data_IF_860692899923
#
_entry.id   IF_860692899923
#
_cell.length_a   1.000
_cell.length_b   1.000
_cell.length_c   1.000
_cell.angle_alpha   90.00
_cell.angle_beta   90.00
_cell.angle_gamma   90.00
#
_symmetry.space_group_name_H-M   'P 1'
#
loop_
_entity.id
_entity.type
_entity.pdbx_description
1 polymer ?
#
# COMPACT_ATOMS: atom_id res chain seq x y z
N UNK A 1 -0.75 -5.23 -18.10
CA UNK A 1 0.54 -3.69 -17.97
C UNK A 1 1.90 -4.28 -18.69
N UNK A 2 2.53 -3.59 -19.82
CA UNK A 2 3.59 -3.63 -19.58
C UNK A 2 4.59 -3.90 -18.52
N UNK A 3 5.58 -4.87 -18.44
CA UNK A 3 6.39 -5.27 -17.30
C UNK A 3 7.61 -4.57 -16.97
N UNK A 4 7.86 -3.04 -18.14
CA UNK A 4 8.74 -1.50 -17.45
C UNK A 4 7.04 -0.71 -17.72
N UNK A 5 5.65 -0.68 -17.18
CA UNK A 5 5.37 0.91 -16.98
C UNK A 5 4.53 0.35 -15.52
N UNK A 6 5.14 1.72 -14.63
CA UNK A 6 4.32 2.04 -13.33
C UNK A 6 3.70 2.85 -13.44
N UNK A 7 2.92 3.27 -14.71
CA UNK A 7 1.86 4.78 -14.54
C UNK A 7 1.70 5.51 -13.98
N UNK A 8 1.02 6.42 -13.34
CA UNK A 8 1.33 7.85 -13.41
C UNK A 8 2.19 8.34 -11.69
N UNK A 9 3.11 7.97 -11.35
CA UNK A 9 3.98 8.28 -10.03
C UNK A 9 3.79 9.35 -9.71
N UNK A 10 2.97 10.32 -10.22
CA UNK A 10 3.45 11.68 -9.82
C UNK A 10 2.05 12.32 -9.16
N UNK A 11 2.08 12.96 -7.54
CA UNK A 11 1.31 13.70 -7.79
C UNK A 11 0.76 14.49 -8.72
N UNK A 12 -0.40 15.09 -8.37
CA UNK A 12 -1.15 15.75 -9.81
C UNK A 12 -2.31 16.66 -9.33
N UNK A 13 -2.74 17.00 -10.24
CA UNK A 13 -3.51 17.74 -9.55
C UNK A 13 -5.45 17.58 -9.49
N UNK A 14 -5.56 16.56 -9.75
CA UNK A 14 -6.42 15.36 -9.31
C UNK A 14 -6.31 15.41 -7.80
N UNK A 15 -5.21 14.96 -7.37
CA UNK A 15 -5.46 14.77 -5.29
C UNK A 15 -5.38 16.16 -4.88
N UNK A 16 -4.52 16.91 -5.32
CA UNK A 16 -5.00 18.34 -4.89
C UNK A 16 -6.28 18.76 -4.69
N UNK A 17 -6.87 18.43 -5.56
CA UNK A 17 -8.46 19.06 -6.09
C UNK A 17 -9.10 17.70 -5.24
N UNK A 18 -8.34 17.06 -4.74
CA UNK A 18 -9.60 15.51 -3.49
C UNK A 18 -10.22 16.87 -2.53
N UNK A 19 -11.33 16.45 -2.34
CA UNK A 19 -12.14 16.27 -1.25
C UNK A 19 -13.13 15.22 -0.43
N UNK A 20 -12.38 14.17 -1.02
CA UNK A 20 -12.95 13.12 0.33
C UNK A 20 -13.78 11.88 -0.69
N UNK A 21 -14.10 11.42 -0.80
CA UNK A 21 -14.93 9.85 -1.54
C UNK A 21 -16.07 9.50 -0.78
N UNK A 22 -17.02 9.00 -1.77
CA UNK A 22 -18.11 8.27 -1.05
C UNK A 22 -17.32 6.46 -0.91
N UNK A 23 -17.56 5.97 0.04
CA UNK A 23 -17.45 4.53 0.28
C UNK A 23 -18.14 3.35 -0.81
N UNK A 24 -19.20 3.41 -1.06
CA UNK A 24 -20.08 2.88 -2.62
C UNK A 24 -18.96 2.80 -3.37
N UNK A 25 -18.80 4.23 -3.59
CA UNK A 25 -17.73 4.14 -5.24
C UNK A 25 -16.52 4.02 -5.05
N UNK A 26 -15.41 4.21 -4.23
CA UNK A 26 -13.93 3.59 -3.84
C UNK A 26 -14.51 2.00 -3.87
N UNK A 27 -15.35 1.20 -3.05
CA UNK A 27 -15.91 -0.22 -3.27
C UNK A 27 -15.70 -1.01 -4.64
N UNK A 28 -16.81 -0.05 -5.27
CA UNK A 28 -17.28 -0.73 -7.02
C UNK A 28 -16.16 -0.22 -7.46
N UNK A 29 -15.31 0.23 -7.68
CA UNK A 29 -14.68 0.70 -8.48
C UNK A 29 -13.65 -0.89 -8.10
N UNK A 30 -12.95 -0.87 -6.78
CA UNK A 30 -12.26 -2.33 -6.13
C UNK A 30 -12.46 -2.90 -6.88
N UNK A 31 -13.81 -3.73 -6.59
CA UNK A 31 -14.42 -4.75 -6.77
C UNK A 31 -14.87 -4.98 -8.60
N UNK A 32 -14.84 -3.56 -8.85
CA UNK A 32 -15.50 -4.46 -10.72
C UNK A 32 -14.37 -5.09 -11.62
N UNK A 33 -13.11 -4.96 -11.06
CA UNK A 33 -12.26 -6.36 -11.50
C UNK A 33 -12.04 -7.03 -10.91
N UNK A 34 -12.58 -8.20 -9.92
CA UNK A 34 -12.78 -9.50 -9.20
C UNK A 34 -11.28 -10.44 -9.31
N UNK A 35 -10.40 -10.52 -8.55
CA UNK A 35 -9.29 -11.86 -8.37
C UNK A 35 -10.24 -12.67 -9.20
N UNK A 36 -9.44 -13.59 -9.88
CA UNK A 36 -9.83 -15.08 -10.55
C UNK A 36 -9.86 -15.97 -9.01
N UNK A 37 -11.10 -16.75 -9.18
CA UNK A 37 -11.02 -17.73 -7.93
C UNK A 37 -10.21 -18.63 -7.99
N UNK A 38 -9.73 -19.05 -8.80
CA UNK A 38 -8.56 -19.91 -9.14
C UNK A 38 -7.48 -19.44 -9.98
N UNK A 39 -6.58 -19.56 -9.17
CA UNK A 39 -4.95 -19.36 -9.67
C UNK A 39 -4.46 -20.68 -10.38
N UNK A 40 -3.38 -20.91 -11.27
CA UNK A 40 -2.57 -21.93 -11.58
C UNK A 40 -3.19 -23.79 -11.51
N UNK A 41 -4.70 -23.38 -11.76
CA UNK A 41 -5.54 -24.63 -12.12
C UNK A 41 -5.16 -24.79 -13.51
N UNK A 42 -5.94 -26.27 -14.11
CA UNK A 42 -5.53 -26.82 -15.53
C UNK A 42 -6.35 -25.73 -16.36
N UNK A 43 -5.72 -24.97 -16.98
CA UNK A 43 -6.11 -24.26 -18.29
C UNK A 43 -6.44 -22.64 -17.09
N UNK A 44 -6.09 -22.17 -16.29
CA UNK A 44 -6.02 -20.91 -15.76
C UNK A 44 -4.56 -20.47 -15.54
N UNK A 45 -4.85 -19.06 -15.65
CA UNK A 45 -3.11 -18.52 -15.72
C UNK A 45 -3.11 -18.73 -14.16
N UNK A 46 -1.19 -18.59 -13.85
CA UNK A 46 -0.81 -18.79 -12.94
C UNK A 46 -0.77 -16.92 -12.15
N UNK A 47 -0.35 -17.31 -10.55
CA UNK A 47 -1.05 -16.43 -10.04
C UNK A 47 0.28 -14.72 -10.36
N UNK A 48 0.23 -14.03 -10.49
CA UNK A 48 0.66 -12.70 -11.24
C UNK A 48 2.02 -12.32 -9.51
N UNK A 49 3.33 -13.04 -10.01
CA UNK A 49 4.20 -12.36 -9.06
C UNK A 49 5.50 -11.05 -9.78
N UNK A 50 5.07 -10.11 -8.76
CA UNK A 50 5.76 -8.84 -9.24
C UNK A 50 6.78 -8.55 -8.71
N UNK A 51 8.18 -8.66 -9.45
CA UNK A 51 9.61 -8.74 -8.92
C UNK A 51 10.09 -6.83 -8.33
N UNK A 52 10.40 -6.46 -7.19
CA UNK A 52 10.79 -5.13 -6.70
C UNK A 52 12.45 -5.34 -6.90
N UNK A 53 13.17 -4.65 -7.95
CA UNK A 53 14.25 -4.87 -8.55
C UNK A 53 15.16 -3.47 -8.20
N UNK A 54 16.53 -3.55 -7.88
CA UNK A 54 17.44 -2.33 -8.02
C UNK A 54 17.28 -1.45 -9.01
N UNK A 55 17.17 -1.71 -10.36
CA UNK A 55 17.02 -1.10 -11.46
C UNK A 55 15.28 -0.31 -11.47
N UNK A 56 14.19 -1.19 -11.31
CA UNK A 56 13.01 -0.19 -10.93
C UNK A 56 13.07 0.99 -9.79
N UNK A 57 13.97 0.47 -8.67
CA UNK A 57 13.95 1.45 -7.92
C UNK A 57 14.92 2.35 -8.44
N UNK A 58 15.98 2.30 -9.06
CA UNK A 58 16.73 3.59 -9.57
C UNK A 58 16.38 4.08 -10.67
N UNK A 59 15.28 3.56 -11.05
CA UNK A 59 14.46 4.27 -12.55
C UNK A 59 14.32 5.60 -12.88
N UNK A 60 15.62 6.12 -14.09
CA UNK A 60 14.36 7.98 -14.03
C UNK A 60 15.67 9.00 -12.97
N UNK A 61 16.56 8.30 -12.41
CA UNK A 61 17.73 8.83 -11.87
C UNK A 61 18.96 9.72 -12.62
N UNK A 62 19.77 8.78 -14.36
CA UNK A 62 20.22 9.50 -14.91
C UNK A 62 19.57 10.46 -15.71
N UNK A 63 20.18 11.16 -16.59
CA UNK A 63 19.43 12.40 -17.07
C UNK A 63 19.99 11.94 -18.82
N UNK A 64 19.18 12.88 -19.98
CA UNK A 64 18.09 13.59 -19.51
C UNK A 64 16.83 13.46 -19.91
N UNK A 65 15.86 13.83 -18.82
CA UNK A 65 14.61 14.04 -19.29
C UNK A 65 13.33 13.14 -18.47
N UNK A 66 13.74 12.49 -17.49
CA UNK A 66 12.99 11.19 -16.73
C UNK A 66 12.77 11.99 -15.01
N UNK A 67 12.21 11.85 -15.06
CA UNK A 67 11.56 12.52 -13.43
C UNK A 67 11.97 10.85 -12.41
N UNK A 68 13.07 11.18 -11.48
CA UNK A 68 13.16 9.64 -10.66
C UNK A 68 11.60 9.32 -9.64
N UNK A 69 11.32 7.98 -10.48
CA UNK A 69 10.05 7.70 -10.38
C UNK A 69 9.93 7.48 -9.38
N UNK A 70 10.83 6.38 -8.11
CA UNK A 70 10.62 6.15 -6.75
C UNK A 70 10.40 7.78 -5.76
N UNK A 71 11.34 8.25 -6.37
CA UNK A 71 11.15 9.95 -5.54
C UNK A 71 9.61 10.25 -5.34
N UNK A 72 8.86 9.87 -6.71
CA UNK A 72 7.72 11.01 -7.19
C UNK A 72 6.31 9.53 -6.68
N UNK A 73 6.47 8.37 -6.37
CA UNK A 73 5.92 7.50 -5.57
C UNK A 73 5.77 7.63 -3.83
N UNK A 74 7.66 8.32 -3.82
CA UNK A 74 7.51 8.23 -1.99
C UNK A 74 6.47 9.54 -2.10
N UNK A 75 7.09 10.53 -2.48
CA UNK A 75 6.40 12.00 -2.13
C UNK A 75 4.94 11.97 -2.78
N UNK A 76 3.97 10.98 -3.31
CA UNK A 76 2.86 11.28 -3.78
C UNK A 76 2.32 10.16 -2.71
N UNK A 77 3.07 9.25 -1.78
CA UNK A 77 2.36 8.65 -0.66
C UNK A 77 2.49 9.30 0.70
N UNK A 78 3.36 10.19 1.08
CA UNK A 78 2.90 11.16 1.46
C UNK A 78 2.18 12.01 2.03
N UNK A 79 1.83 13.13 0.28
CA UNK A 79 1.20 13.68 0.56
C UNK A 79 -0.16 13.69 -0.19
N UNK A 80 -0.34 12.37 -0.74
CA UNK A 80 -1.53 12.29 -1.76
C UNK A 80 -2.90 11.99 -0.27
N UNK A 81 -3.86 12.44 -0.39
CA UNK A 81 -5.40 11.74 0.43
C UNK A 81 -6.38 11.31 -0.57
N UNK A 82 -5.82 11.18 -2.20
CA UNK A 82 -6.87 10.08 -3.22
C UNK A 82 -7.00 8.71 -2.99
N UNK A 83 -8.43 8.32 -2.98
CA UNK A 83 -8.87 7.14 -2.59
C UNK A 83 -8.55 6.24 -3.61
N UNK A 84 -8.75 6.68 -4.91
CA UNK A 84 -8.46 6.05 -5.92
C UNK A 84 -7.61 6.45 -6.89
N UNK A 85 -6.82 5.64 -7.80
CA UNK A 85 -5.95 5.83 -9.07
C UNK A 85 -5.86 4.78 -9.96
N UNK A 86 -6.56 5.71 -10.78
CA UNK A 86 -7.04 4.25 -11.62
C UNK A 86 -6.19 4.59 -13.16
N UNK A 87 -5.62 5.57 -13.30
CA UNK A 87 -5.31 6.16 -14.94
C UNK A 87 -6.37 6.46 -15.70
N UNK A 88 -5.86 6.41 -16.96
CA UNK A 88 -6.77 6.63 -18.24
C UNK A 88 -7.75 5.00 -18.52
N UNK A 89 -7.02 3.98 -18.15
CA UNK A 89 -7.85 2.79 -18.77
C UNK A 89 -8.45 2.16 -17.24
N UNK A 90 -8.72 2.75 -16.21
CA UNK A 90 -9.33 2.13 -15.16
C UNK A 90 -8.57 1.10 -14.70
N UNK A 91 -7.66 1.08 -14.73
CA UNK A 91 -6.63 -0.54 -14.36
C UNK A 91 -5.67 -0.16 -13.19
N UNK A 92 -5.55 1.29 -12.65
CA UNK A 92 -4.46 1.62 -11.70
C UNK A 92 -2.79 1.13 -12.16
N UNK A 93 -2.14 1.74 -11.23
CA UNK A 93 -0.87 1.52 -11.66
C UNK A 93 -0.04 0.58 -10.51
N UNK A 94 1.11 -0.13 -11.02
CA UNK A 94 1.54 -0.93 -10.42
C UNK A 94 2.61 -0.54 -9.37
N UNK A 95 2.57 -0.66 -8.12
CA UNK A 95 3.87 -0.17 -7.43
C UNK A 95 5.14 -0.31 -7.42
N UNK A 96 5.85 0.13 -7.28
CA UNK A 96 7.19 -0.09 -6.82
C UNK A 96 7.82 -1.06 -6.30
N UNK A 97 7.49 -0.43 -4.73
CA UNK A 97 7.61 -1.16 -3.61
C UNK A 97 5.88 -1.44 -2.68
N UNK A 98 6.13 -2.87 -2.83
CA UNK A 98 4.36 -3.91 -2.07
C UNK A 98 3.60 -4.12 -3.23
N UNK A 99 4.20 -4.30 -4.74
CA UNK A 99 3.72 -4.72 -5.88
C UNK A 99 2.50 -5.89 -6.16
N UNK A 100 2.95 -6.95 -4.72
CA UNK A 100 2.22 -8.06 -4.66
C UNK A 100 0.83 -7.42 -3.71
N UNK A 101 -0.13 -7.51 -4.14
CA UNK A 101 -1.06 -7.49 -2.64
C UNK A 101 -2.76 -7.68 -2.91
N UNK A 102 -3.48 -7.45 -1.97
CA UNK A 102 -5.36 -7.61 -1.94
C UNK A 102 -5.54 -6.46 -1.54
N UNK A 103 -6.85 -6.34 -2.36
CA UNK A 103 -7.48 -5.44 -1.67
C UNK A 103 -8.80 -5.72 -0.98
N UNK A 104 -8.96 -5.61 0.39
CA UNK A 104 -10.03 -5.35 1.49
C UNK A 104 -11.00 -4.57 1.75
N UNK A 105 -12.13 -4.77 2.09
CA UNK A 105 -12.88 -3.89 2.59
C UNK A 105 -13.92 -4.32 4.31
N UNK A 106 -13.56 -3.58 4.79
CA UNK A 106 -14.71 -4.32 5.83
C UNK A 106 -15.09 -3.05 6.75
N UNK A 107 -15.45 -3.55 8.51
CA UNK A 107 -15.63 -2.69 9.90
C UNK A 107 -13.87 -2.94 10.57
N UNK A 108 -13.78 -1.40 10.23
CA UNK A 108 -12.41 -0.91 11.33
C UNK A 108 -13.26 -0.76 12.73
N UNK A 109 -12.91 -1.52 13.92
CA UNK A 109 -12.90 -1.05 15.32
C UNK A 109 -12.20 -1.40 16.19
N UNK A 110 -11.60 -0.55 17.12
CA UNK A 110 -11.08 -0.65 18.07
C UNK A 110 -11.26 -0.77 19.47
N UNK A 111 -11.12 -2.69 20.07
CA UNK A 111 -11.70 -2.87 21.18
C UNK A 111 -10.82 -2.91 22.64
N UNK A 112 -9.19 -2.21 22.27
CA UNK A 112 -8.78 -2.23 23.27
C UNK A 112 -8.64 -0.87 23.97
N UNK A 113 -7.97 -0.49 24.55
CA UNK A 113 -7.67 0.82 25.13
C UNK A 113 -5.92 1.12 24.63
N UNK A 114 -6.14 2.26 23.47
CA UNK A 114 -4.86 2.75 22.88
C UNK A 114 -4.80 4.12 23.57
N UNK A 115 -3.22 4.41 23.79
CA UNK A 115 -2.87 5.65 23.60
C UNK A 115 -3.44 6.48 22.83
N UNK A 116 -4.03 6.10 21.31
CA UNK A 116 -4.13 6.78 20.51
C UNK A 116 -5.50 7.79 20.05
N UNK A 117 -5.88 8.87 19.68
CA UNK A 117 -6.74 9.46 19.22
C UNK A 117 -7.90 9.45 18.07
N UNK A 118 -8.21 10.05 17.55
CA UNK A 118 -9.18 10.22 16.28
C UNK A 118 -9.79 8.62 16.10
N UNK A 119 -9.86 7.89 14.92
CA UNK A 119 -10.25 6.95 14.70
C UNK A 119 -9.78 5.43 15.76
N UNK A 120 -8.43 5.86 16.12
CA UNK A 120 -7.79 4.96 17.05
C UNK A 120 -7.88 4.51 18.15
N UNK A 121 -8.63 5.28 18.55
CA UNK A 121 -8.90 5.25 19.94
C UNK A 121 -9.83 4.60 20.05
N UNK A 122 -9.92 3.44 21.50
CA UNK A 122 -11.22 2.78 22.01
C UNK A 122 -12.40 3.11 21.68
N UNK A 123 -13.33 2.36 20.98
CA UNK A 123 -14.73 1.95 20.40
C UNK A 123 -14.97 2.87 19.29
N UNK A 124 -13.87 3.45 18.30
CA UNK A 124 -13.71 3.73 17.30
C UNK A 124 -14.02 2.64 16.48
N UNK A 125 -15.29 3.09 15.22
CA UNK A 125 -15.54 2.45 13.96
C UNK A 125 -15.66 3.14 12.89
N UNK A 126 -15.63 2.44 11.84
CA UNK A 126 -15.37 3.02 10.81
C UNK A 126 -15.67 1.84 9.40
N UNK A 127 -15.88 2.61 8.26
CA UNK A 127 -15.90 1.22 7.23
C UNK A 127 -14.29 1.27 6.74
N UNK A 128 -13.51 0.17 6.14
CA UNK A 128 -12.31 0.29 5.67
C UNK A 128 -12.32 -0.28 4.36
N UNK A 129 -11.46 0.44 3.41
CA UNK A 129 -10.41 -0.02 2.42
C UNK A 129 -9.35 -0.11 2.57
N UNK A 130 -8.59 -1.29 3.06
CA UNK A 130 -7.29 -1.94 2.95
C UNK A 130 -6.91 -2.20 2.07
N UNK A 131 -5.33 -2.16 1.77
CA UNK A 131 -4.66 -3.21 0.82
C UNK A 131 -3.94 -4.19 1.60
N UNK A 132 -3.83 -5.55 1.60
CA UNK A 132 -2.62 -6.22 1.99
C UNK A 132 -1.73 -6.77 1.16
N UNK A 133 -0.57 -6.45 1.47
CA UNK A 133 0.56 -6.92 0.43
C UNK A 133 1.87 -6.85 1.29
N UNK A 134 2.84 -7.92 0.29
CA UNK A 134 3.98 -7.85 0.81
C UNK A 134 5.15 -7.01 -0.24
N UNK A 135 6.30 -7.05 0.74
CA UNK A 135 7.51 -5.96 -0.24
C UNK A 135 7.79 -7.17 -0.45
N UNK A 136 8.98 -7.13 -1.80
CA UNK A 136 9.73 -7.68 -3.18
C UNK A 136 8.94 -8.75 -3.47
N UNK A 137 9.47 -9.15 -3.95
CA UNK A 137 9.05 -10.47 -4.60
C UNK A 137 8.31 -12.21 -3.70
N UNK A 138 8.56 -12.18 -2.76
CA UNK A 138 7.87 -13.39 -2.01
C UNK A 138 6.68 -13.27 -1.46
N UNK A 139 5.82 -14.07 -2.04
CA UNK A 139 4.51 -14.37 -1.79
C UNK A 139 3.92 -15.49 -1.51
N UNK A 140 4.56 -16.60 -0.62
CA UNK A 140 4.64 -17.93 -0.43
C UNK A 140 4.75 -17.60 0.92
N UNK A 141 3.80 -19.01 2.04
CA UNK A 141 3.43 -18.81 3.14
C UNK A 141 5.26 -19.94 3.51
N UNK A 142 5.33 -19.30 4.53
CA UNK A 142 6.70 -20.28 4.95
C UNK A 142 7.83 -19.40 4.52
N UNK A 143 7.85 -18.79 3.94
CA UNK A 143 9.32 -18.20 3.52
C UNK A 143 8.61 -16.60 4.46
N UNK A 144 10.36 -15.73 4.01
CA UNK A 144 10.27 -14.34 4.60
C UNK A 144 9.90 -13.41 3.77
N UNK A 145 8.92 -12.46 4.27
CA UNK A 145 8.00 -11.77 4.24
C UNK A 145 8.12 -10.47 4.64
N UNK A 146 7.50 -9.36 3.54
CA UNK A 146 7.61 -8.11 4.73
C UNK A 146 6.26 -7.84 4.34
N UNK A 147 5.37 -8.25 5.59
CA UNK A 147 4.05 -8.06 5.13
C UNK A 147 3.07 -6.92 5.39
N UNK A 148 2.17 -6.14 4.85
CA UNK A 148 1.60 -4.64 5.39
C UNK A 148 0.67 -4.69 4.86
N UNK A 149 -0.40 -3.63 6.23
CA UNK A 149 -1.72 -3.64 5.55
C UNK A 149 -1.79 -2.24 5.77
N UNK A 150 -2.00 -1.44 4.44
CA UNK A 150 -2.36 -0.02 4.64
C UNK A 150 -4.09 0.39 4.46
N UNK A 151 -4.33 1.00 4.86
CA UNK A 151 -5.71 1.42 4.27
C UNK A 151 -6.31 2.71 4.57
N UNK A 152 -7.65 3.15 4.49
CA UNK A 152 -8.57 4.34 4.53
C UNK A 152 -9.72 3.74 5.42
N UNK A 153 -9.76 4.54 5.74
CA UNK A 153 -10.92 4.65 7.46
C UNK A 153 -11.80 5.55 6.86
N UNK A 154 -12.99 5.27 6.43
CA UNK A 154 -14.37 6.50 5.87
C UNK A 154 -14.82 6.15 7.26
N UNK A 155 -15.09 7.22 7.96
CA UNK A 155 -16.03 8.08 8.70
C UNK A 155 -17.72 7.73 8.74
N UNK A 156 -18.00 7.01 8.65
CA UNK A 156 -19.26 6.12 8.57
C UNK A 156 -19.28 4.58 8.82
N UNK A 157 -20.40 4.06 9.53
CA UNK A 157 -20.61 2.72 9.22
C UNK A 157 -21.87 2.32 8.01
N UNK A 158 -21.76 3.38 7.25
CA UNK A 158 -22.77 3.36 6.17
C UNK A 158 -22.30 2.69 5.07
N UNK A 159 -22.49 1.90 4.56
CA UNK A 159 -21.89 1.33 2.95
C UNK A 159 -22.69 2.42 1.94
N UNK A 160 -23.42 2.66 2.03
CA UNK A 160 -24.09 3.96 0.95
C UNK A 160 -24.35 4.91 1.36
N UNK A 161 -23.63 5.51 2.31
CA UNK A 161 -23.61 6.91 2.63
C UNK A 161 -23.90 8.29 1.44
N UNK A 162 -24.25 9.14 2.04
CA UNK A 162 -24.62 9.47 0.20
C UNK A 162 -23.63 10.90 0.41
N UNK A 163 -23.05 11.42 0.89
CA UNK A 163 -21.85 12.20 1.13
C UNK A 163 -20.43 12.37 0.94
N UNK A 164 -19.25 12.62 -0.05
CA UNK A 164 -17.88 12.06 0.23
C UNK A 164 -17.80 12.47 1.35
N UNK A 165 -16.76 11.60 1.83
CA UNK A 165 -16.58 11.45 3.14
C UNK A 165 -14.86 11.97 3.35
N UNK A 166 -14.51 13.15 4.50
CA UNK A 166 -12.56 13.11 4.41
C UNK A 166 -12.21 11.77 5.07
N UNK A 167 -11.65 10.94 4.50
CA UNK A 167 -10.91 9.40 5.19
C UNK A 167 -9.79 9.94 6.12
N UNK A 168 -9.56 8.88 7.33
CA UNK A 168 -8.53 8.59 7.91
C UNK A 168 -7.58 7.67 7.28
N UNK A 169 -6.03 7.95 7.29
CA UNK A 169 -5.27 6.79 6.51
C UNK A 169 -4.70 6.19 7.82
N UNK A 170 -4.05 5.10 7.51
CA UNK A 170 -3.08 4.34 8.63
C UNK A 170 -2.69 3.52 7.48
N UNK A 171 -0.91 3.52 8.33
CA UNK A 171 -0.02 2.17 7.46
C UNK A 171 0.61 1.29 8.31
N UNK A 172 0.80 0.12 8.48
CA UNK A 172 1.17 -1.07 9.47
C UNK A 172 2.12 -1.99 8.47
N UNK A 173 3.01 -2.48 9.14
CA UNK A 173 3.54 -3.21 8.76
C UNK A 173 4.28 -4.48 9.88
N UNK A 174 4.83 -5.46 9.30
CA UNK A 174 5.36 -6.59 10.39
C UNK A 174 6.98 -5.97 10.74
N UNK A 175 7.72 -6.09 9.39
CA UNK A 175 9.30 -5.82 9.42
C UNK A 175 9.33 -5.09 8.45
N UNK A 176 10.14 -4.46 8.33
CA UNK A 176 10.45 -3.75 7.29
C UNK A 176 11.71 -4.79 6.23
N UNK A 177 12.80 -4.97 7.06
CA UNK A 177 13.42 -6.27 6.69
C UNK A 177 12.91 -7.59 5.87
N UNK A 178 11.77 -7.70 7.04
CA UNK A 178 10.98 -8.88 6.19
C UNK A 178 11.31 -9.88 7.80
N UNK A 179 10.17 -11.00 7.65
CA UNK A 179 9.67 -11.58 8.76
C UNK A 179 9.13 -13.04 8.61
N UNK A 180 9.51 -14.05 9.10
CA UNK A 180 8.65 -15.77 8.93
C UNK A 180 7.56 -16.17 9.37
N UNK A 181 6.31 -15.69 8.64
CA UNK A 181 5.10 -16.23 9.56
C UNK A 181 4.94 -17.33 8.69
N UNK A 182 4.33 -18.55 9.29
CA UNK A 182 3.71 -19.60 8.64
C UNK A 182 2.65 -19.13 7.65
N UNK A 183 1.36 -18.63 8.42
CA UNK A 183 -0.23 -18.14 8.43
C UNK A 183 0.11 -16.75 7.85
N UNK A 184 -0.80 -15.84 7.17
CA UNK A 184 -0.77 -14.17 7.06
C UNK A 184 -2.00 -13.99 8.31
N UNK A 185 -2.21 -14.63 9.24
CA UNK A 185 -3.17 -14.41 10.39
C UNK A 185 -2.50 -14.34 11.66
N UNK A 186 -1.47 -14.35 11.43
CA UNK A 186 -0.20 -14.58 12.16
C UNK A 186 0.87 -13.78 12.60
N UNK A 187 0.96 -12.97 11.34
CA UNK A 187 1.59 -11.36 11.33
C UNK A 187 1.02 -10.48 11.93
N UNK A 188 1.67 -10.10 13.36
CA UNK A 188 1.69 -8.98 13.52
C UNK A 188 1.69 -7.26 13.22
N UNK A 189 0.81 -6.57 12.95
CA UNK A 189 1.40 -5.45 11.62
C UNK A 189 1.52 -4.17 13.00
N UNK A 190 2.48 -3.38 12.84
CA UNK A 190 2.50 -2.28 13.49
C UNK A 190 3.38 -0.95 12.52
N UNK A 191 2.67 0.11 13.36
CA UNK A 191 2.42 1.41 13.09
C UNK A 191 4.32 1.74 13.51
N UNK A 192 5.17 1.41 13.96
CA UNK A 192 6.12 0.92 14.05
C UNK A 192 6.74 0.01 14.19
N UNK A 193 6.96 -0.79 12.77
CA UNK A 193 7.45 -1.93 12.47
C UNK A 193 8.97 -1.53 12.64
N UNK A 194 9.73 -3.27 13.31
CA UNK A 194 11.27 -3.21 13.29
C UNK A 194 11.81 -3.09 11.65
N UNK A 195 13.06 -2.83 12.20
CA UNK A 195 13.91 -2.78 10.29
C UNK A 195 14.89 -3.59 10.61
N UNK A 196 14.56 -5.10 10.40
CA UNK A 196 15.47 -5.72 10.75
C UNK A 196 16.50 -6.28 8.90
N UNK A 197 17.00 -5.14 8.65
CA UNK A 197 17.65 -4.66 7.59
C UNK A 197 18.21 -5.91 6.65
N UNK A 198 19.05 -6.81 7.13
CA UNK A 198 20.17 -7.58 7.50
C UNK A 198 18.84 -9.14 6.57
N UNK A 199 18.12 -9.41 6.96
CA UNK A 199 17.01 -10.16 6.64
C UNK A 199 16.73 -9.97 4.54
N UNK A 200 16.50 -8.81 5.10
CA UNK A 200 16.27 -8.79 2.94
C UNK A 200 17.24 -8.88 2.18
N UNK A 201 18.51 -9.31 2.72
CA UNK A 201 19.90 -9.72 1.35
C UNK A 201 19.83 -8.90 0.49
N UNK A 202 19.64 -9.62 -0.41
CA UNK A 202 20.31 -9.07 -2.06
C UNK A 202 18.98 -7.92 -2.04
N UNK A 203 18.12 -7.28 -1.37
CA UNK A 203 17.32 -6.52 -1.10
C UNK A 203 17.71 -5.08 0.09
N UNK A 204 18.75 -5.37 0.57
CA UNK A 204 19.58 -4.15 0.93
C UNK A 204 19.50 -3.14 0.59
N UNK A 205 20.16 -2.77 -0.45
CA UNK A 205 20.20 -1.55 -1.68
C UNK A 205 18.70 -0.88 -1.81
N UNK A 206 17.63 -1.50 -2.38
CA UNK A 206 16.78 -0.72 -2.38
C UNK A 206 15.86 -0.31 -0.90
N UNK A 207 16.25 -0.91 -0.09
CA UNK A 207 15.28 -0.62 1.48
C UNK A 207 16.75 0.77 1.85
N UNK A 208 17.70 0.55 1.78
CA UNK A 208 18.53 2.13 1.85
C UNK A 208 18.11 3.16 1.01
N UNK A 209 17.10 2.86 -0.23
CA UNK A 209 16.80 4.02 -1.30
C UNK A 209 15.74 4.29 -0.77
N UNK A 210 15.51 3.14 -0.23
CA UNK A 210 13.45 4.11 0.52
C UNK A 210 13.68 4.67 2.01
N UNK A 211 14.78 4.35 2.41
CA UNK A 211 15.24 4.63 3.77
C UNK A 211 15.50 6.34 3.59
N UNK A 212 16.36 7.00 2.67
CA UNK A 212 16.87 7.79 2.03
C UNK A 212 16.09 8.44 1.60
N UNK A 213 14.77 8.15 0.70
CA UNK A 213 13.85 8.83 0.02
C UNK A 213 13.13 9.53 1.53
N UNK A 214 12.39 8.53 1.82
CA UNK A 214 11.14 8.96 2.93
C UNK A 214 11.90 9.58 4.57
N UNK A 215 13.58 9.46 4.44
CA UNK A 215 13.89 10.28 5.13
C UNK A 215 14.12 12.37 4.83
N UNK A 216 13.92 12.14 3.55
CA UNK A 216 14.20 13.31 2.79
C UNK A 216 12.89 14.28 2.68
N UNK A 217 11.71 13.60 2.85
CA UNK A 217 9.85 13.80 2.14
C UNK A 217 9.37 13.56 3.43
N UNK A 218 9.71 12.45 4.42
CA UNK A 218 8.54 12.34 5.48
C UNK A 218 9.14 12.83 7.11
N UNK A 219 9.04 13.51 7.66
CA UNK A 219 9.42 13.70 9.35
C UNK A 219 9.97 12.62 10.10
N UNK A 220 9.02 11.48 9.74
CA UNK A 220 9.15 10.08 10.98
C UNK A 220 9.09 9.04 10.02
N UNK A 221 10.09 8.82 8.71
CA UNK A 221 10.38 7.68 8.06
C UNK A 221 9.99 6.35 8.62
N UNK A 222 10.34 6.18 9.82
CA UNK A 222 10.38 4.74 10.10
C UNK A 222 9.13 4.78 11.01
N UNK A 223 7.95 5.54 11.28
CA UNK A 223 6.51 5.78 12.25
C UNK A 223 5.55 5.87 10.86
N UNK A 224 5.22 4.77 10.61
CA UNK A 224 4.18 5.21 9.15
C UNK A 224 3.00 5.70 9.94
N UNK A 225 2.59 6.58 9.12
CA UNK A 225 1.07 7.65 9.75
C UNK A 225 -0.38 6.83 10.20
N UNK A 226 -0.95 7.48 11.53
CA UNK A 226 -1.63 6.65 11.85
C UNK A 226 -2.65 8.19 11.98
#
# INVERSE_FOLDING_TARGET
>A
MEPGFFGTEQFTEEDRAYRGSRFSEVRDAIFANPYQKVWGGAGEPPLPIYDVTLPSAVRGILPPGSPYFFRQAVARAVDSHADLRWGTDRKGFRRIIHPNGICLTGLWEISAQTPYSGYFRKDCRALVVGRYSTCCTETRRGYERSLSLVGKLFPTTDPNHSEPLSTANFFTQQDIGGDRTDYINDAELRNAPNTTSWRRGFGVPVLLIEATLFMKIDRQPTQRQL
#
